data_IF_568858534814
#
_entry.id   IF_568858534814
#
_cell.length_a   1.000
_cell.length_b   1.000
_cell.length_c   1.000
_cell.angle_alpha   90.00
_cell.angle_beta   90.00
_cell.angle_gamma   90.00
#
_symmetry.space_group_name_H-M   'P 1'
#
loop_
_entity.id
_entity.type
_entity.pdbx_description
1 polymer ?
#
# COMPACT_ATOMS: atom_id res chain seq x y z
N UNK A 1 7.66 16.31 -18.09
CA UNK A 1 8.17 16.17 -16.78
C UNK A 1 7.44 16.50 -15.14
N UNK A 2 6.51 17.82 -15.16
CA UNK A 2 5.69 18.27 -14.18
C UNK A 2 4.15 17.09 -14.36
N UNK A 3 3.58 16.94 -15.13
CA UNK A 3 2.89 16.26 -15.45
C UNK A 3 3.44 14.35 -15.01
N UNK A 4 4.32 13.95 -15.41
CA UNK A 4 4.72 12.60 -15.28
C UNK A 4 4.72 12.42 -13.98
N UNK A 5 5.70 13.66 -13.04
CA UNK A 5 5.39 13.77 -11.55
C UNK A 5 4.31 13.82 -10.56
N UNK A 6 3.23 14.28 -11.28
CA UNK A 6 1.76 14.15 -10.66
C UNK A 6 1.18 12.74 -10.95
N UNK A 7 1.52 11.85 -12.14
CA UNK A 7 0.97 10.73 -12.58
C UNK A 7 1.59 9.83 -11.26
N UNK A 8 2.75 9.36 -11.03
CA UNK A 8 3.61 8.65 -10.58
C UNK A 8 3.08 8.40 -8.95
N UNK A 9 2.95 9.74 -8.31
CA UNK A 9 2.60 9.84 -7.15
C UNK A 9 1.16 9.73 -7.00
N UNK A 10 0.10 9.55 -7.85
CA UNK A 10 -1.12 9.08 -7.95
C UNK A 10 -1.33 7.67 -7.61
N UNK A 11 -0.18 7.22 -9.38
CA UNK A 11 -0.63 5.44 -8.65
C UNK A 11 0.02 5.04 -7.58
N UNK A 12 0.98 5.61 -6.67
CA UNK A 12 1.78 4.63 -5.92
C UNK A 12 0.55 5.39 -4.25
N UNK A 13 -0.23 6.69 -4.81
CA UNK A 13 -1.32 6.60 -3.27
C UNK A 13 -2.22 5.18 -4.10
N UNK A 14 -3.11 4.73 -5.24
CA UNK A 14 -3.78 3.85 -5.84
C UNK A 14 -3.49 2.29 -4.81
N UNK A 15 -2.04 2.30 -5.18
CA UNK A 15 -1.78 1.03 -4.52
C UNK A 15 -1.42 0.95 -3.16
N UNK A 16 -1.34 1.89 -2.34
CA UNK A 16 -0.95 2.11 -1.00
C UNK A 16 -2.58 2.14 -0.86
N UNK A 17 -3.49 2.56 -1.29
CA UNK A 17 -5.09 2.15 -1.31
C UNK A 17 -5.58 0.65 -0.99
N UNK A 18 -5.30 -0.07 -2.45
CA UNK A 18 -5.61 -1.14 -2.32
C UNK A 18 -4.83 -2.06 -1.36
N UNK A 19 -3.46 -2.17 -0.80
CA UNK A 19 -2.84 -2.22 0.37
C UNK A 19 -3.55 -2.27 1.35
N UNK A 20 -3.94 -1.27 1.71
CA UNK A 20 -4.28 -0.59 2.98
C UNK A 20 -5.65 -1.61 3.10
N UNK A 21 -6.54 -1.24 2.13
CA UNK A 21 -7.75 -2.12 2.04
C UNK A 21 -7.57 -3.85 2.34
N UNK A 22 -6.47 -4.68 1.99
CA UNK A 22 -6.20 -5.81 1.55
C UNK A 22 -5.84 -6.29 3.61
N UNK A 23 -4.59 -5.20 3.85
CA UNK A 23 -3.95 -5.13 5.19
C UNK A 23 -4.70 -4.42 6.09
N UNK A 24 -5.04 -4.59 7.50
CA UNK A 24 -5.71 -3.59 8.13
C UNK A 24 -4.26 -3.50 9.81
N UNK A 25 -3.50 -3.73 8.94
CA UNK A 25 -2.37 -3.58 9.81
C UNK A 25 -1.40 -2.44 9.12
N UNK A 26 -1.46 -1.89 7.72
CA UNK A 26 -0.85 -1.03 6.88
C UNK A 26 -0.47 -0.22 7.43
N UNK A 27 -1.03 0.76 8.30
CA UNK A 27 -0.71 1.81 9.23
C UNK A 27 0.69 2.24 10.08
N UNK A 28 0.33 0.31 10.96
CA UNK A 28 1.37 0.14 11.72
C UNK A 28 3.05 -0.20 10.87
N UNK A 29 2.83 -0.14 9.72
CA UNK A 29 3.88 0.33 8.74
C UNK A 29 5.01 1.78 8.41
N UNK A 30 6.10 1.55 7.88
CA UNK A 30 6.87 2.57 7.81
C UNK A 30 7.58 2.59 6.70
N UNK A 31 8.47 3.65 5.93
CA UNK A 31 9.61 3.47 5.35
C UNK A 31 10.75 3.42 5.79
N UNK A 32 11.95 2.54 4.87
CA UNK A 32 12.98 2.66 5.54
C UNK A 32 13.99 3.93 5.96
N UNK A 33 14.29 4.00 6.92
CA UNK A 33 14.77 5.13 7.77
C UNK A 33 16.44 5.02 8.26
N UNK A 34 17.04 6.18 8.51
CA UNK A 34 18.61 5.76 8.55
C UNK A 34 18.45 5.73 10.48
N UNK A 35 17.42 5.87 10.73
CA UNK A 35 17.46 4.72 12.16
C UNK A 35 16.62 3.83 12.74
N UNK A 36 16.50 2.38 12.62
CA UNK A 36 15.55 1.76 12.27
C UNK A 36 15.02 1.51 14.16
N UNK A 37 16.07 1.59 14.92
CA UNK A 37 15.56 0.91 16.36
C UNK A 37 15.20 2.01 17.16
N UNK A 38 14.51 3.00 16.54
CA UNK A 38 13.64 4.62 17.29
C UNK A 38 12.47 4.42 16.84
N UNK A 39 12.38 3.64 15.62
CA UNK A 39 10.88 3.56 15.18
C UNK A 39 9.77 3.07 16.16
N UNK A 40 8.84 3.18 16.38
CA UNK A 40 7.70 2.39 16.91
C UNK A 40 6.94 1.47 15.76
N UNK A 41 7.03 1.44 14.83
CA UNK A 41 6.47 0.94 13.45
C UNK A 41 7.55 0.17 12.82
N UNK A 42 7.04 -0.70 11.97
CA UNK A 42 7.60 -2.04 11.33
C UNK A 42 7.86 -1.21 10.16
N UNK A 43 9.55 -1.77 9.77
CA UNK A 43 10.31 -0.87 8.60
C UNK A 43 9.59 -2.01 6.97
N UNK A 44 9.25 -1.09 6.05
CA UNK A 44 9.03 -2.13 5.20
C UNK A 44 10.40 -2.14 4.05
N UNK A 45 10.61 -3.38 4.11
CA UNK A 45 12.25 -3.61 3.01
C UNK A 45 12.22 -3.09 1.67
N UNK A 46 13.52 -2.48 1.76
CA UNK A 46 14.13 -1.34 0.60
C UNK A 46 13.79 -2.38 -0.76
N UNK A 47 13.83 -3.55 -0.91
CA UNK A 47 13.29 -4.05 -2.34
C UNK A 47 11.90 -3.63 -2.60
N UNK A 48 11.10 -3.07 -1.80
CA UNK A 48 9.87 -3.00 -2.13
C UNK A 48 10.05 -2.27 -3.03
N UNK A 49 10.03 -0.59 -2.38
CA UNK A 49 10.73 0.17 -3.28
C UNK A 49 11.37 0.38 -4.59
N UNK A 50 12.34 -0.34 -4.30
CA UNK A 50 13.18 -1.09 -5.84
C UNK A 50 12.38 -1.21 -6.97
N UNK A 51 11.89 -2.64 -6.39
CA UNK A 51 10.54 -3.14 -7.63
C UNK A 51 9.27 -1.87 -7.88
N UNK A 52 8.90 -1.20 -7.08
CA UNK A 52 8.23 -0.13 -7.47
C UNK A 52 8.51 0.53 -8.51
N UNK A 53 9.62 1.39 -8.01
CA UNK A 53 10.29 2.44 -9.09
C UNK A 53 10.67 1.57 -10.34
N UNK A 54 11.41 0.08 -10.67
CA UNK A 54 11.59 -0.24 -11.93
C UNK A 54 10.00 -0.52 -12.40
N UNK A 55 9.10 -1.19 -11.95
CA UNK A 55 7.45 -0.98 -12.55
C UNK A 55 7.11 0.48 -12.94
N UNK A 56 7.20 1.34 -11.88
CA UNK A 56 7.24 2.33 -12.83
C UNK A 56 7.59 3.36 -13.72
N UNK A 57 8.87 2.81 -13.70
CA UNK A 57 10.14 3.08 -14.49
C UNK A 57 9.47 2.52 -15.95
N UNK A 58 9.42 0.96 -15.66
CA UNK A 58 9.00 0.53 -17.20
C UNK A 58 7.64 0.26 -17.47
N UNK A 59 6.94 0.83 -16.62
CA UNK A 59 5.34 0.84 -17.19
C UNK A 59 5.00 2.64 -17.50
N UNK A 60 6.15 3.28 -17.24
CA UNK A 60 5.69 4.33 -18.28
C UNK A 60 6.54 4.73 -19.13
N UNK A 61 7.46 3.69 -19.62
CA UNK A 61 8.22 3.89 -20.93
C UNK A 61 9.84 4.60 -20.47
N UNK A 62 9.74 5.22 -18.98
CA UNK A 62 10.48 6.32 -18.55
C UNK A 62 12.26 5.91 -19.01
N UNK A 63 13.30 7.13 -19.50
CA UNK A 63 14.69 6.75 -19.61
C UNK A 63 15.06 6.04 -18.08
N UNK A 64 15.53 5.42 -18.29
CA UNK A 64 16.29 4.13 -17.28
C UNK A 64 17.83 4.88 -16.91
N UNK A 65 17.70 6.33 -17.03
CA UNK A 65 19.19 7.35 -16.20
C UNK A 65 18.76 7.36 -14.90
N UNK A 66 20.52 6.86 -13.89
CA UNK A 66 20.00 7.06 -12.15
C UNK A 66 19.38 8.02 -11.88
N UNK A 67 19.62 9.38 -12.31
CA UNK A 67 19.32 10.38 -11.64
C UNK A 67 17.52 10.33 -11.48
N UNK A 68 16.96 10.24 -13.07
CA UNK A 68 15.76 10.05 -12.89
C UNK A 68 15.08 8.74 -11.87
N UNK A 69 15.36 7.86 -11.92
CA UNK A 69 15.58 6.32 -11.12
C UNK A 69 15.02 7.18 -9.50
N UNK A 70 16.59 7.59 -9.36
CA UNK A 70 16.50 8.05 -7.96
C UNK A 70 15.49 9.02 -7.90
N UNK A 71 15.10 9.77 -8.45
CA UNK A 71 14.04 10.96 -8.37
C UNK A 71 12.80 10.21 -8.20
N UNK A 72 12.53 9.40 -8.65
CA UNK A 72 11.23 8.61 -8.79
C UNK A 72 11.38 7.26 -7.21
N UNK A 73 12.07 7.32 -6.93
CA UNK A 73 12.68 6.32 -6.29
C UNK A 73 12.10 7.30 -4.56
N UNK A 74 12.62 8.43 -5.03
CA UNK A 74 12.14 9.45 -3.36
C UNK A 74 11.10 9.83 -3.49
N UNK A 75 10.58 10.13 -5.05
CA UNK A 75 9.24 10.45 -5.27
C UNK A 75 8.00 8.98 -4.36
N UNK A 76 8.44 8.46 -4.61
CA UNK A 76 7.43 7.11 -4.57
C UNK A 76 8.06 6.94 -2.64
N UNK A 77 8.78 6.71 -1.92
CA UNK A 77 9.08 6.67 -0.50
C UNK A 77 8.44 8.12 -0.09
N UNK A 78 8.61 8.92 -0.12
CA UNK A 78 7.52 10.20 -0.41
C UNK A 78 6.21 10.24 -0.23
N UNK A 79 5.94 9.42 -1.21
CA UNK A 79 4.21 9.04 -1.11
C UNK A 79 3.65 7.91 -0.12
N UNK A 80 4.56 7.05 -0.56
CA UNK A 80 3.84 6.17 1.09
C UNK A 80 3.75 5.98 2.45
N UNK A 81 5.04 7.14 2.40
CA UNK A 81 5.32 7.68 4.22
C UNK A 81 4.27 8.78 4.27
N UNK A 82 4.07 9.88 3.57
CA UNK A 82 2.34 10.73 3.61
C UNK A 82 0.95 10.08 3.83
N UNK A 83 0.81 8.98 3.01
CA UNK A 83 0.13 8.36 3.21
C UNK A 83 -0.48 7.43 4.76
N UNK A 84 1.16 6.72 4.94
CA UNK A 84 1.06 6.02 6.23
C UNK A 84 0.76 6.84 6.84
N UNK A 85 1.22 8.21 7.72
CA UNK A 85 1.19 9.39 8.04
C UNK A 85 -0.44 9.65 8.42
N UNK A 86 -1.52 10.08 7.10
CA UNK A 86 -2.82 10.22 7.07
C UNK A 86 -3.23 8.84 7.76
N UNK A 87 -3.10 7.83 7.70
CA UNK A 87 -3.67 6.19 8.18
C UNK A 87 -3.30 6.13 9.48
N UNK A 88 -2.18 6.45 9.69
CA UNK A 88 -1.84 6.82 11.52
C UNK A 88 -2.86 7.52 12.34
N UNK A 89 -3.27 8.44 11.79
CA UNK A 89 -3.58 10.22 12.09
C UNK A 89 -5.26 9.12 12.45
N UNK A 90 -5.91 8.41 11.40
CA UNK A 90 -6.87 8.35 10.93
C UNK A 90 -7.39 7.28 11.94
N UNK A 91 -6.35 6.65 12.27
CA UNK A 91 -6.29 5.31 13.70
C UNK A 91 -6.62 5.75 14.92
N UNK A 92 -5.64 6.92 15.13
CA UNK A 92 -5.45 7.77 16.32
C UNK A 92 -6.36 8.41 16.92
N UNK A 93 -7.50 9.13 15.43
CA UNK A 93 -8.69 9.06 15.63
C UNK A 93 -9.33 8.81 16.22
N UNK A 94 -10.08 7.20 15.78
CA UNK A 94 -10.66 6.57 16.17
C UNK A 94 -10.42 5.41 17.57
N UNK A 95 -9.15 5.00 17.26
CA UNK A 95 -8.68 4.58 18.87
C UNK A 95 -8.30 4.91 19.96
N UNK A 96 -8.14 6.29 19.83
CA UNK A 96 -6.91 7.22 21.01
C UNK A 96 -5.68 7.97 20.53
N UNK A 97 -5.50 8.94 21.15
CA UNK A 97 -4.17 9.26 21.04
C UNK A 97 -2.84 7.85 21.45
N UNK A 98 -2.17 8.22 19.68
CA UNK A 98 -0.99 7.27 20.12
C UNK A 98 -0.78 5.71 19.92
N UNK A 99 -2.42 5.62 20.10
CA UNK A 99 -2.98 4.54 19.92
C UNK A 99 -2.44 3.34 18.39
N UNK A 100 -2.09 4.17 17.47
CA UNK A 100 -1.19 3.49 16.44
C UNK A 100 -0.04 2.66 17.10
N UNK A 101 0.76 3.56 17.77
CA UNK A 101 2.47 3.57 17.76
C UNK A 101 2.25 2.27 18.79
N UNK A 102 1.29 2.42 19.82
CA UNK A 102 1.09 0.85 20.97
C UNK A 102 0.77 0.02 20.11
N UNK A 103 0.11 0.04 19.20
CA UNK A 103 -0.38 -1.42 18.33
C UNK A 103 0.39 -1.74 17.22
N UNK A 104 1.29 -0.97 16.51
CA UNK A 104 2.69 -1.07 16.03
C UNK A 104 3.63 -1.84 16.43
N UNK A 105 4.08 -1.53 18.08
CA UNK A 105 5.00 -2.65 18.88
C UNK A 105 4.35 -3.61 19.28
N UNK A 106 3.61 -3.74 19.58
CA UNK A 106 2.32 -5.01 19.63
C UNK A 106 2.27 -5.87 18.78
N UNK A 107 2.37 -5.18 16.99
CA UNK A 107 2.32 -5.88 15.89
C UNK A 107 4.03 -6.60 15.89
N UNK A 108 4.77 -5.79 15.73
CA UNK A 108 6.31 -5.99 15.83
C UNK A 108 7.03 -7.11 16.69
N UNK A 109 6.05 -7.14 17.72
CA UNK A 109 6.29 -8.26 18.34
C UNK A 109 5.80 -9.36 18.38
N UNK A 110 4.39 -9.73 17.74
CA UNK A 110 3.93 -10.09 17.19
C UNK A 110 4.18 -11.34 15.92
N UNK A 111 4.65 -10.21 14.69
CA UNK A 111 5.60 -10.53 14.04
C UNK A 111 7.11 -11.45 14.21
N UNK A 112 7.57 -10.94 15.60
CA UNK A 112 8.73 -11.61 15.64
C UNK A 112 8.57 -13.27 16.52
N UNK A 113 7.62 -13.21 17.00
CA UNK A 113 7.26 -14.38 17.93
C UNK A 113 6.44 -15.19 17.01
N UNK A 114 6.02 -14.88 16.07
CA UNK A 114 5.20 -15.77 15.08
C UNK A 114 5.05 -14.97 13.41
N UNK A 115 6.09 -15.14 12.74
CA UNK A 115 6.27 -14.32 11.34
C UNK A 115 5.00 -14.78 10.73
N UNK A 116 4.05 -16.13 10.61
CA UNK A 116 3.01 -16.32 9.72
C UNK A 116 2.02 -15.61 10.22
N UNK A 117 1.43 -15.26 11.62
CA UNK A 117 0.10 -15.07 12.42
C UNK A 117 -0.46 -14.45 11.41
N UNK A 118 -0.54 -14.02 10.26
CA UNK A 118 -1.35 -13.45 9.06
C UNK A 118 -1.37 -14.13 8.36
N UNK A 119 -0.68 -15.32 7.74
CA UNK A 119 -1.35 -16.07 6.73
C UNK A 119 -2.95 -16.67 7.02
N UNK A 120 -3.44 -17.14 8.64
CA UNK A 120 -4.73 -17.18 8.55
C UNK A 120 -5.80 -16.08 8.19
N UNK A 121 -5.56 -15.18 7.88
CA UNK A 121 -6.30 -14.17 7.83
C UNK A 121 -5.98 -13.45 6.44
N UNK A 122 -5.55 -14.24 5.40
CA UNK A 122 -5.14 -13.93 4.36
C UNK A 122 -5.96 -14.55 3.61
N UNK A 123 -6.39 -16.23 3.93
CA UNK A 123 -7.38 -16.89 3.59
C UNK A 123 -8.93 -16.58 3.61
N UNK A 124 -9.53 -15.69 4.62
CA UNK A 124 -10.58 -15.50 4.69
C UNK A 124 -11.05 -14.47 3.61
N UNK A 125 -10.04 -13.48 2.76
CA UNK A 125 -10.11 -12.64 1.79
C UNK A 125 -10.18 -13.29 0.48
N UNK A 126 -9.77 -14.37 0.24
CA UNK A 126 -9.89 -14.99 -0.89
C UNK A 126 -11.70 -15.72 -1.26
N UNK A 127 -12.49 -16.09 0.22
CA UNK A 127 -13.40 -16.18 0.04
C UNK A 127 -14.61 -14.99 -0.03
N UNK A 128 -13.98 -14.25 0.13
CA UNK A 128 -14.59 -12.68 0.07
C UNK A 128 -15.04 -12.42 -1.46
N UNK A 129 -13.69 -13.15 -2.51
CA UNK A 129 -13.81 -12.49 -3.74
C UNK A 129 -14.98 -13.38 -4.46
N UNK A 130 -15.34 -14.36 -3.81
CA UNK A 130 -16.30 -14.63 -4.22
C UNK A 130 -17.67 -14.15 -4.21
N UNK A 131 -18.13 -12.89 -3.14
CA UNK A 131 -19.11 -12.06 -2.73
C UNK A 131 -19.23 -11.39 -3.79
N UNK A 132 -18.44 -11.42 -4.57
CA UNK A 132 -18.51 -10.20 -6.09
C UNK A 132 -18.86 -11.09 -7.08
N UNK A 133 -19.59 -12.53 -7.50
CA UNK A 133 -19.61 -12.77 -8.82
C UNK A 133 -20.99 -12.99 -8.71
N UNK A 134 -21.60 -12.32 -8.94
CA UNK A 134 -22.86 -12.18 -9.19
C UNK A 134 -23.86 -10.89 -9.02
N UNK A 135 -23.90 -9.47 -9.54
CA UNK A 135 -25.08 -9.55 -10.91
C UNK A 135 -24.43 -8.43 -11.61
N UNK A 136 -23.74 -9.27 -12.99
CA UNK A 136 -23.61 -8.39 -14.11
C UNK A 136 -24.56 -9.37 -15.08
N UNK A 137 -25.61 -8.96 -14.43
CA UNK A 137 -27.03 -9.72 -15.70
C UNK A 137 -26.81 -9.36 -16.89
N UNK A 138 -26.81 -10.34 -17.82
CA UNK A 138 -27.21 -9.96 -19.31
C UNK A 138 -28.46 -9.20 -19.54
N UNK A 139 -27.97 -8.37 -19.86
CA UNK A 139 -28.91 -7.20 -20.60
C UNK A 139 -28.48 -7.09 -21.91
N UNK A 140 -28.99 -8.64 -22.69
CA UNK A 140 -29.16 -7.87 -24.08
C UNK A 140 -30.52 -7.83 -24.89
N UNK A 141 -30.68 -6.09 -25.15
CA UNK A 141 -31.68 -5.78 -25.81
C UNK A 141 -31.95 -6.41 -27.32
N UNK A 142 -33.40 -7.35 -26.71
CA UNK A 142 -33.72 -8.05 -28.03
C UNK A 142 -34.84 -6.75 -29.05
N UNK A 143 -33.84 -6.41 -29.95
CA UNK A 143 -34.54 -5.37 -31.13
C UNK A 143 -34.43 -6.19 -32.24
N UNK A 144 -35.95 -5.74 -32.84
CA UNK A 144 -36.42 -6.10 -34.07
C UNK A 144 -36.72 -7.45 -34.29
N UNK A 145 -38.01 -7.53 -34.03
CA UNK A 145 -39.26 -8.75 -34.86
C UNK A 145 -40.64 -7.71 -35.14
N UNK A 146 -40.99 -6.97 -35.83
CA UNK A 146 -41.97 -6.62 -36.79
C UNK A 146 -41.22 -6.32 -38.23
#
# INVERSE_FOLDING_TARGET
MVHETKAVAQVIRDISKALAERDPYFAMYTIPTTTPGKTHYVILDETIFNALTELVVVGYSMDSDLMDKTRILSQIKSTVYSFLEKRRAEFNKKHGKNSCSSSAKDFKDELTRNPNFRQNRIETFEDESQLFHDDRDSYVPNFYNM
#
